data_IF_386616598314
#
_entry.id   IF_386616598314
#
_cell.length_a   1.000
_cell.length_b   1.000
_cell.length_c   1.000
_cell.angle_alpha   90.00
_cell.angle_beta   90.00
_cell.angle_gamma   90.00
#
_symmetry.space_group_name_H-M   'P 1'
#
loop_
_entity.id
_entity.type
_entity.pdbx_description
1 polymer ?
#
# COMPACT_ATOMS: atom_id res chain seq x y z
N UNK A 1 35.05 -41.20 28.62
CA UNK A 1 34.18 -40.29 28.24
C UNK A 1 32.78 -40.73 28.05
N UNK A 2 31.86 -40.35 29.23
CA UNK A 2 30.82 -40.01 29.52
C UNK A 2 29.90 -39.29 28.56
N UNK A 3 29.07 -39.91 27.23
CA UNK A 3 27.91 -38.86 26.52
C UNK A 3 26.88 -38.98 27.47
N UNK A 4 26.50 -37.94 28.42
CA UNK A 4 25.85 -37.57 28.99
C UNK A 4 24.27 -37.83 27.94
N UNK A 5 23.50 -38.70 28.26
CA UNK A 5 22.18 -39.10 27.47
C UNK A 5 21.12 -38.15 27.76
N UNK A 6 20.81 -37.17 26.93
CA UNK A 6 19.59 -35.56 27.01
C UNK A 6 18.90 -36.69 27.65
N UNK A 7 18.25 -35.99 29.00
CA UNK A 7 17.39 -36.40 29.99
C UNK A 7 15.97 -36.67 29.07
N UNK A 8 15.20 -37.60 28.60
CA UNK A 8 13.81 -37.39 28.50
C UNK A 8 13.42 -36.71 28.48
N UNK A 9 13.04 -35.58 29.02
CA UNK A 9 12.47 -34.74 29.41
C UNK A 9 12.69 -33.61 28.44
N UNK A 10 13.84 -33.44 28.53
CA UNK A 10 14.85 -32.56 27.66
C UNK A 10 14.24 -32.27 26.31
N UNK A 11 14.44 -33.46 25.63
CA UNK A 11 14.75 -33.87 24.61
C UNK A 11 13.02 -33.80 24.18
N UNK A 12 11.92 -33.75 24.73
CA UNK A 12 10.15 -33.70 24.62
C UNK A 12 10.23 -31.78 24.22
N UNK A 13 10.58 -31.39 25.28
CA UNK A 13 10.55 -29.89 25.47
C UNK A 13 11.30 -29.18 23.86
N UNK A 14 12.38 -29.81 24.00
CA UNK A 14 13.38 -29.43 22.43
C UNK A 14 12.22 -29.32 20.98
N UNK A 15 11.51 -31.12 21.09
CA UNK A 15 11.13 -31.33 20.11
C UNK A 15 9.41 -30.11 20.17
N UNK A 16 8.61 -30.39 20.78
CA UNK A 16 7.84 -29.16 21.63
C UNK A 16 8.35 -27.63 20.91
N UNK A 17 8.75 -27.42 21.25
CA UNK A 17 9.61 -25.92 20.76
C UNK A 17 9.75 -26.07 19.26
N UNK A 18 10.35 -27.20 18.75
CA UNK A 18 10.87 -26.93 17.73
C UNK A 18 9.25 -27.00 16.22
N UNK A 19 8.61 -27.94 17.24
CA UNK A 19 7.31 -28.64 16.03
C UNK A 19 6.39 -26.82 16.63
N UNK A 20 6.62 -26.28 17.65
CA UNK A 20 5.70 -24.54 17.55
C UNK A 20 6.50 -24.19 16.93
N UNK A 21 7.64 -24.19 16.75
CA UNK A 21 7.99 -22.62 15.67
C UNK A 21 8.31 -23.32 14.21
N UNK A 22 8.46 -24.69 13.91
CA UNK A 22 7.55 -25.22 12.40
C UNK A 22 6.51 -24.56 12.33
N UNK A 23 5.42 -25.10 12.95
CA UNK A 23 3.55 -23.98 13.02
C UNK A 23 3.81 -22.48 13.00
N UNK A 24 4.39 -22.01 13.66
CA UNK A 24 4.51 -20.30 13.62
C UNK A 24 4.97 -20.20 11.84
N UNK A 25 6.15 -20.90 11.31
CA UNK A 25 6.99 -20.35 10.54
C UNK A 25 5.59 -20.90 9.58
N UNK A 26 4.85 -21.93 9.39
CA UNK A 26 3.91 -22.18 7.92
C UNK A 26 2.94 -21.80 8.60
N UNK A 27 2.28 -21.38 9.91
CA UNK A 27 1.53 -20.48 9.83
C UNK A 27 1.62 -18.50 9.88
N UNK A 28 2.86 -18.62 9.72
CA UNK A 28 3.08 -16.50 9.85
C UNK A 28 2.40 -15.81 9.13
N UNK A 29 1.90 -16.23 7.62
CA UNK A 29 0.61 -15.44 7.15
C UNK A 29 -0.31 -15.54 7.90
N UNK A 30 -0.84 -16.21 8.11
CA UNK A 30 -2.37 -16.66 9.02
C UNK A 30 -2.21 -15.80 10.14
N UNK A 31 -0.84 -15.83 11.03
CA UNK A 31 -0.47 -15.15 12.18
C UNK A 31 -0.82 -13.74 11.77
N UNK A 32 -0.08 -13.34 11.07
CA UNK A 32 0.23 -12.07 10.58
C UNK A 32 -1.20 -11.14 10.24
N UNK A 33 -1.71 -11.65 9.22
CA UNK A 33 -3.08 -11.41 8.88
C UNK A 33 -3.87 -10.99 9.97
N UNK A 34 -4.15 -11.84 11.21
CA UNK A 34 -4.88 -12.04 12.47
C UNK A 34 -4.58 -10.91 13.25
N UNK A 35 -3.43 -11.07 13.46
CA UNK A 35 -2.88 -9.52 14.23
C UNK A 35 -3.06 -8.22 13.67
N UNK A 36 -2.65 -8.66 12.45
CA UNK A 36 -2.11 -7.01 11.83
C UNK A 36 -3.20 -5.79 12.38
N UNK A 37 -4.72 -6.31 12.19
CA UNK A 37 -5.66 -5.09 12.32
C UNK A 37 -4.93 -4.50 13.87
N UNK A 38 -4.81 -5.14 14.87
CA UNK A 38 -4.59 -4.19 16.17
C UNK A 38 -3.42 -3.79 16.19
N UNK A 39 -2.13 -4.22 15.00
CA UNK A 39 -1.00 -3.30 15.28
C UNK A 39 -1.18 -2.07 14.25
N UNK A 40 -2.58 -2.30 13.16
CA UNK A 40 -2.57 -1.10 12.38
C UNK A 40 -3.41 -0.27 13.42
N UNK A 41 -4.42 -0.63 14.05
CA UNK A 41 -5.13 0.94 14.81
C UNK A 41 -4.24 0.83 15.78
N UNK A 42 -3.43 0.92 16.38
CA UNK A 42 -2.15 1.14 17.46
C UNK A 42 -1.59 2.48 16.81
N UNK A 43 -1.57 2.17 15.69
CA UNK A 43 -0.45 3.05 14.85
C UNK A 43 -0.87 4.11 14.01
N UNK A 44 -2.19 3.67 13.92
CA UNK A 44 -3.34 4.69 13.40
C UNK A 44 -3.32 5.70 14.34
N UNK A 45 -3.91 5.12 15.70
CA UNK A 45 -3.92 5.99 16.86
C UNK A 45 -2.57 6.97 17.21
N UNK A 46 -1.40 6.40 16.96
CA UNK A 46 0.17 7.29 17.05
C UNK A 46 -0.32 8.28 15.97
N UNK A 47 -0.35 7.88 15.07
CA UNK A 47 -0.42 9.08 13.76
C UNK A 47 -1.39 10.01 13.92
N UNK A 48 -2.36 9.96 14.27
CA UNK A 48 -3.01 10.67 14.57
C UNK A 48 -3.27 11.34 15.73
N UNK A 49 -2.70 10.94 16.80
CA UNK A 49 -2.25 12.09 17.90
C UNK A 49 -1.25 13.19 17.74
N UNK A 50 -0.48 13.16 16.26
CA UNK A 50 0.55 14.48 16.15
C UNK A 50 -0.28 15.59 15.77
N UNK A 51 -1.30 15.07 14.94
CA UNK A 51 -2.88 16.30 14.52
C UNK A 51 -4.15 16.25 15.40
N UNK A 52 -3.87 16.20 16.42
CA UNK A 52 -4.85 15.99 17.56
C UNK A 52 -5.32 17.71 17.51
N UNK A 53 -4.60 18.64 17.24
CA UNK A 53 -5.10 20.01 17.44
C UNK A 53 -4.93 20.56 16.44
N UNK A 54 -5.19 20.00 14.68
CA UNK A 54 -5.24 20.44 13.59
C UNK A 54 -7.19 20.85 13.57
N UNK A 55 -7.14 21.75 12.61
CA UNK A 55 -8.66 21.90 12.12
C UNK A 55 -8.93 21.15 11.39
N UNK A 56 -10.39 20.39 11.19
CA UNK A 56 -10.89 19.63 10.87
C UNK A 56 -11.65 19.82 9.63
N UNK A 57 -11.76 19.34 8.63
CA UNK A 57 -12.82 19.41 7.35
C UNK A 57 -13.38 18.19 7.52
N UNK A 58 -14.37 17.54 7.57
CA UNK A 58 -15.55 16.41 7.36
C UNK A 58 -16.01 16.05 6.19
N UNK A 59 -16.18 15.31 5.58
CA UNK A 59 -17.16 15.23 4.29
C UNK A 59 -17.63 13.85 4.54
N UNK A 60 -18.55 13.50 3.33
CA UNK A 60 -19.19 12.13 3.50
C UNK A 60 -18.03 11.08 3.70
N UNK A 61 -17.13 11.20 3.38
CA UNK A 61 -16.09 9.37 3.43
C UNK A 61 -15.15 10.30 3.80
N UNK A 62 -14.55 11.19 3.97
CA UNK A 62 -13.27 11.66 4.72
C UNK A 62 -13.49 12.35 6.11
N UNK A 63 -11.95 12.21 6.52
CA UNK A 63 -12.20 13.37 7.75
C UNK A 63 -10.92 14.63 7.82
N UNK A 64 -10.75 14.73 7.36
CA UNK A 64 -9.31 15.98 6.68
C UNK A 64 -9.03 16.71 8.12
N UNK A 65 -7.36 16.45 8.40
CA UNK A 65 -6.89 16.80 9.59
C UNK A 65 -5.70 18.31 9.22
N UNK A 66 -5.64 19.30 9.42
CA UNK A 66 -5.15 20.20 8.51
C UNK A 66 -4.64 21.34 8.87
N UNK A 67 -3.40 22.19 9.10
CA UNK A 67 -3.26 23.44 9.78
C UNK A 67 -3.97 24.45 9.24
N UNK A 68 -4.47 25.56 10.10
CA UNK A 68 -5.31 27.33 9.67
C UNK A 68 -4.81 27.36 8.17
N UNK A 69 -3.72 27.33 7.68
CA UNK A 69 -2.95 27.98 6.96
C UNK A 69 -2.92 27.16 5.50
N UNK A 70 -3.76 25.99 5.75
CA UNK A 70 -3.74 24.75 4.96
C UNK A 70 -5.23 24.64 4.13
N UNK A 71 -6.19 25.44 4.95
CA UNK A 71 -7.62 25.45 4.50
C UNK A 71 -7.82 25.46 2.86
N UNK A 72 -7.48 25.80 2.38
CA UNK A 72 -7.76 25.68 0.65
C UNK A 72 -6.87 24.51 0.16
N UNK A 73 -6.48 24.12 0.80
CA UNK A 73 -5.25 22.98 0.19
C UNK A 73 -6.47 21.73 0.65
N UNK A 74 -7.04 21.82 2.10
CA UNK A 74 -7.63 20.80 3.01
C UNK A 74 -8.86 20.47 1.57
N UNK A 75 -9.59 22.00 1.09
CA UNK A 75 -11.17 22.01 0.41
C UNK A 75 -10.66 21.10 -0.67
N UNK A 76 -9.59 21.27 -1.17
CA UNK A 76 -9.34 20.96 -3.01
C UNK A 76 -9.43 19.46 -2.39
N UNK A 77 -8.65 18.72 -1.64
CA UNK A 77 -7.80 17.52 -1.58
C UNK A 77 -9.31 16.73 -1.26
N UNK A 78 -10.21 17.77 -0.51
CA UNK A 78 -11.88 17.04 0.20
C UNK A 78 -12.58 16.32 -1.19
N UNK A 79 -12.31 17.39 -1.85
CA UNK A 79 -12.91 17.53 -3.60
C UNK A 79 -12.37 16.64 -4.14
N UNK A 80 -11.07 16.49 -4.35
CA UNK A 80 -10.88 15.49 -5.17
C UNK A 80 -11.19 14.12 -4.61
N UNK A 81 -10.94 13.54 -3.52
CA UNK A 81 -11.12 12.35 -2.89
C UNK A 81 -12.27 12.16 -2.90
N UNK A 82 -13.47 13.08 -2.56
CA UNK A 82 -15.09 12.50 -2.92
C UNK A 82 -15.28 12.27 -4.44
N UNK A 83 -14.72 12.85 -5.15
CA UNK A 83 -14.99 12.70 -6.45
C UNK A 83 -14.68 11.46 -7.20
N UNK A 84 -13.66 10.72 -6.59
CA UNK A 84 -12.85 9.93 -7.07
C UNK A 84 -13.93 8.25 -6.17
N UNK A 85 -13.91 9.04 -4.90
CA UNK A 85 -14.13 8.24 -3.79
C UNK A 85 -14.78 6.78 -4.45
N UNK A 86 -16.45 6.82 -4.89
CA UNK A 86 -16.96 6.23 -5.42
C UNK A 86 -16.33 5.12 -6.43
N UNK A 87 -15.67 6.07 -7.63
CA UNK A 87 -14.74 4.68 -8.77
C UNK A 87 -14.16 4.04 -8.12
N UNK A 88 -13.48 4.28 -6.73
CA UNK A 88 -12.31 3.60 -6.53
C UNK A 88 -13.32 2.30 -5.84
N UNK A 89 -13.95 2.49 -4.64
CA UNK A 89 -14.68 1.31 -3.95
C UNK A 89 -15.46 0.70 -5.05
N UNK A 90 -15.98 0.95 -5.88
CA UNK A 90 -16.33 0.61 -6.98
C UNK A 90 -15.49 -0.62 -7.84
N UNK A 91 -14.31 0.01 -8.25
CA UNK A 91 -13.61 -0.81 -8.71
C UNK A 91 -12.66 -2.21 -8.01
N UNK A 92 -12.68 -1.88 -6.72
CA UNK A 92 -12.46 -2.77 -5.92
C UNK A 92 -13.46 -3.47 -5.14
N UNK A 93 -14.50 -3.24 -5.29
CA UNK A 93 -16.04 -3.49 -4.89
C UNK A 93 -15.66 -3.66 -2.74
N UNK A 94 -15.03 -2.41 -2.46
CA UNK A 94 -15.06 -2.75 -1.50
C UNK A 94 -14.97 -1.25 -1.10
N UNK A 95 -15.66 -0.75 0.12
CA UNK A 95 -16.20 0.20 0.85
C UNK A 95 -15.46 -0.04 2.95
N UNK A 96 -14.93 1.18 2.42
CA UNK A 96 -14.35 1.39 4.10
C UNK A 96 -15.46 1.46 5.07
N UNK A 97 -15.07 0.73 6.32
CA UNK A 97 -16.09 0.70 7.42
C UNK A 97 -16.83 2.21 7.59
N UNK A 98 -15.31 2.59 8.00
CA UNK A 98 -15.02 4.28 8.80
C UNK A 98 -14.98 5.20 7.58
N UNK A 99 -15.17 6.49 7.36
CA UNK A 99 -14.53 7.53 7.00
C UNK A 99 -12.90 7.37 7.19
N UNK A 100 -11.97 7.79 6.03
CA UNK A 100 -10.61 7.45 5.88
C UNK A 100 -10.30 8.74 6.49
N UNK A 101 -8.86 8.83 7.31
CA UNK A 101 -8.70 9.97 7.71
C UNK A 101 -7.37 10.41 6.84
N UNK A 102 -7.03 11.97 6.51
CA UNK A 102 -6.41 12.38 5.69
C UNK A 102 -5.77 13.37 6.86
N UNK A 103 -4.40 13.55 6.59
CA UNK A 103 -3.72 14.68 7.52
C UNK A 103 -2.58 15.05 6.21
N UNK A 104 -3.30 16.61 6.38
CA UNK A 104 -2.02 17.28 5.31
C UNK A 104 -1.09 18.12 6.43
N UNK A 105 0.17 18.20 5.90
CA UNK A 105 1.20 18.41 6.79
C UNK A 105 1.84 19.81 5.92
N UNK A 106 2.04 20.90 6.76
CA UNK A 106 2.43 22.30 5.89
C UNK A 106 4.55 22.22 5.19
N UNK A 107 5.23 20.95 5.84
CA UNK A 107 5.92 21.13 5.36
C UNK A 107 6.62 19.74 5.69
N UNK A 108 7.60 19.40 4.48
CA UNK A 108 8.61 18.01 4.81
C UNK A 108 8.95 17.49 6.64
N UNK A 109 9.17 18.36 7.06
CA UNK A 109 9.86 18.20 8.12
C UNK A 109 8.86 17.79 9.27
N UNK A 110 7.77 18.54 9.20
CA UNK A 110 6.19 17.90 10.17
C UNK A 110 5.77 16.65 9.00
N UNK A 111 6.17 16.19 8.29
CA UNK A 111 5.53 15.35 7.65
C UNK A 111 6.77 13.99 7.75
N UNK A 112 7.42 14.03 7.84
CA UNK A 112 9.20 12.96 7.79
C UNK A 112 8.86 13.15 9.17
N UNK A 113 8.84 13.76 10.23
CA UNK A 113 8.53 13.54 12.28
C UNK A 113 7.54 12.80 12.65
N UNK A 114 6.48 13.10 11.88
CA UNK A 114 5.01 12.01 12.38
C UNK A 114 5.45 10.71 11.90
N UNK A 115 6.02 10.51 10.58
CA UNK A 115 6.08 9.21 9.89
C UNK A 115 6.82 8.38 10.53
N UNK A 116 7.92 9.07 11.18
CA UNK A 116 9.44 8.55 11.55
C UNK A 116 10.35 7.87 10.30
N UNK A 117 9.94 8.65 9.03
CA UNK A 117 10.22 8.27 7.88
C UNK A 117 12.04 8.65 7.51
N UNK A 118 12.86 8.07 7.25
CA UNK A 118 14.49 8.45 6.35
C UNK A 118 14.73 7.48 5.34
N UNK A 119 13.63 7.99 4.06
CA UNK A 119 14.10 7.45 2.63
C UNK A 119 14.97 8.18 2.28
N UNK A 120 15.61 9.64 2.03
CA UNK A 120 16.58 10.32 1.49
C UNK A 120 15.91 11.52 0.36
N UNK A 121 14.35 10.96 -0.33
CA UNK A 121 13.81 11.65 -0.23
C UNK A 121 12.10 11.72 0.51
N UNK A 122 11.37 12.88 0.64
CA UNK A 122 9.82 13.10 1.00
C UNK A 122 9.58 12.90 0.14
N UNK A 123 8.33 11.75 -0.01
CA UNK A 123 7.55 11.63 -1.10
C UNK A 123 6.26 12.91 -0.40
N UNK A 124 5.64 13.02 -1.83
CA UNK A 124 4.01 13.90 -1.61
C UNK A 124 3.23 13.31 -0.99
N UNK A 125 2.79 12.08 -1.11
CA UNK A 125 1.90 11.94 -0.05
C UNK A 125 2.48 9.89 0.35
N UNK A 126 1.78 9.56 1.46
CA UNK A 126 1.86 8.08 2.12
C UNK A 126 0.95 7.81 2.52
N UNK A 127 0.08 6.51 2.34
CA UNK A 127 -0.85 5.70 2.74
C UNK A 127 0.69 4.99 4.04
N UNK A 128 -0.23 5.35 5.66
CA UNK A 128 0.51 4.39 6.61
C UNK A 128 -1.14 4.11 7.93
N UNK A 129 -0.67 3.21 7.99
CA UNK A 129 -1.32 2.03 8.97
C UNK A 129 -2.97 2.61 8.87
N UNK A 130 -3.63 3.30 7.92
CA UNK A 130 -5.31 3.43 8.28
C UNK A 130 -5.11 4.84 8.12
N UNK A 131 -4.17 5.78 7.77
CA UNK A 131 -4.05 7.15 7.46
C UNK A 131 -3.80 7.73 6.34
N UNK A 132 -4.53 8.30 5.58
CA UNK A 132 -3.42 8.77 4.22
C UNK A 132 -2.54 10.17 4.45
N UNK A 133 -1.15 10.35 4.46
CA UNK A 133 -0.75 11.50 4.71
C UNK A 133 -0.17 12.05 3.54
N UNK A 134 -0.48 13.47 3.70
CA UNK A 134 0.07 14.26 2.34
C UNK A 134 0.74 15.12 2.86
N UNK A 135 2.30 15.73 2.05
CA UNK A 135 2.39 17.34 1.87
C UNK A 135 1.59 18.26 1.43
N UNK A 136 1.36 19.13 1.71
CA UNK A 136 0.91 20.28 1.71
C UNK A 136 0.96 20.13 0.17
N UNK A 137 -0.14 21.10 -0.99
CA UNK A 137 0.35 21.20 -2.19
C UNK A 137 1.12 22.45 -2.40
N UNK A 138 0.95 23.50 -1.46
CA UNK A 138 1.99 24.73 -1.36
C UNK A 138 3.62 24.49 -1.42
N UNK A 139 3.72 23.12 -0.49
CA UNK A 139 5.13 23.01 -0.55
C UNK A 139 5.62 22.72 -2.06
N UNK A 140 4.80 21.98 -3.10
CA UNK A 140 5.79 21.25 -4.21
C UNK A 140 4.94 21.63 -5.75
N UNK A 141 3.36 22.51 -5.08
CA UNK A 141 3.05 23.49 -6.61
C UNK A 141 3.19 24.63 -6.70
N UNK A 142 3.89 25.14 -7.46
CA UNK A 142 4.49 26.50 -8.15
C UNK A 142 3.75 27.37 -8.72
N UNK A 143 2.72 26.64 -9.56
CA UNK A 143 2.24 27.43 -10.73
C UNK A 143 0.45 27.32 -10.05
N UNK A 144 0.29 28.59 -9.50
CA UNK A 144 -1.28 28.38 -8.60
C UNK A 144 -2.20 29.02 -9.49
N UNK A 145 -1.83 28.77 -10.89
CA UNK A 145 -2.64 29.46 -11.62
C UNK A 145 -3.66 28.03 -12.13
N UNK A 146 -2.63 27.06 -12.12
CA UNK A 146 -3.43 25.68 -12.71
C UNK A 146 -2.93 24.56 -11.75
N UNK A 147 -3.14 24.96 -9.86
CA UNK A 147 -3.01 24.30 -8.73
C UNK A 147 -4.04 23.51 -8.95
N UNK A 148 -5.21 23.12 -9.26
CA UNK A 148 -6.25 22.24 -9.27
C UNK A 148 -6.03 20.94 -10.08
N UNK A 149 -5.67 21.92 -10.91
CA UNK A 149 -5.51 20.54 -12.41
C UNK A 149 -4.21 20.08 -12.32
N UNK A 150 -2.73 20.55 -11.85
CA UNK A 150 -2.01 19.83 -11.25
C UNK A 150 -1.96 18.85 -10.01
N UNK A 151 -2.68 19.01 -9.07
CA UNK A 151 -3.18 18.64 -8.13
C UNK A 151 -3.90 17.43 -8.25
N UNK A 152 -4.61 17.65 -8.48
CA UNK A 152 -5.82 16.35 -9.20
C UNK A 152 -5.16 15.31 -9.91
N UNK A 153 -4.52 15.36 -10.79
CA UNK A 153 -3.77 14.73 -12.04
C UNK A 153 -1.88 14.22 -11.31
N UNK A 154 -1.08 14.52 -10.56
CA UNK A 154 -0.05 14.58 -9.97
C UNK A 154 0.16 14.45 -8.59
N UNK A 155 -1.22 14.89 -7.83
CA UNK A 155 -1.57 14.58 -6.61
C UNK A 155 -1.35 12.82 -5.83
N UNK A 156 -1.56 12.91 -4.82
CA UNK A 156 -1.33 11.50 -4.08
C UNK A 156 -2.91 10.86 -4.04
N UNK A 157 -3.51 11.93 -3.45
CA UNK A 157 -4.79 11.79 -3.24
C UNK A 157 -5.26 9.72 -3.97
N UNK A 158 -5.61 9.94 -5.01
CA UNK A 158 -5.80 8.36 -5.58
C UNK A 158 -5.08 7.54 -5.33
N UNK A 159 -3.90 7.87 -5.25
CA UNK A 159 -2.91 6.56 -5.12
C UNK A 159 -2.85 5.81 -3.68
N UNK A 160 -2.97 6.91 -2.46
CA UNK A 160 -2.68 6.40 -1.07
C UNK A 160 -4.19 6.23 -0.53
N UNK A 161 -5.54 6.60 -0.99
CA UNK A 161 -6.27 5.84 -1.56
C UNK A 161 -6.79 4.83 -1.64
N UNK A 162 -5.95 4.10 -3.04
CA UNK A 162 -6.03 3.11 -3.34
C UNK A 162 -5.16 1.73 -2.45
N UNK A 163 -4.23 2.50 -2.32
CA UNK A 163 -2.98 1.82 -1.19
C UNK A 163 -4.12 1.64 0.62
N UNK A 164 -4.99 2.40 0.76
CA UNK A 164 -5.44 1.88 1.92
C UNK A 164 -6.69 0.85 1.93
N UNK A 165 -7.48 0.83 0.94
CA UNK A 165 -8.60 -0.29 0.15
C UNK A 165 -7.55 -1.47 0.20
N UNK A 166 -6.71 -1.78 -0.70
CA UNK A 166 -5.66 -2.23 -0.69
C UNK A 166 -4.85 -3.30 0.63
N UNK A 167 -4.42 -2.37 1.75
CA UNK A 167 -4.31 -2.51 3.07
C UNK A 167 -5.45 -2.80 4.13
N UNK A 168 -6.15 -2.84 3.67
CA UNK A 168 -8.03 -2.98 4.15
C UNK A 168 -8.30 -4.85 3.79
N UNK A 169 -8.32 -4.88 2.39
CA UNK A 169 -8.90 -6.02 1.76
C UNK A 169 -7.92 -7.55 2.38
N UNK A 170 -7.04 -7.07 2.19
CA UNK A 170 -5.56 -7.88 2.24
C UNK A 170 -4.84 -8.03 3.54
N UNK A 171 -5.35 -7.23 4.72
CA UNK A 171 -5.41 -7.12 6.08
C UNK A 171 -3.53 -7.32 6.12
N UNK A 172 -2.83 -6.07 5.42
CA UNK A 172 -2.03 -6.03 5.50
C UNK A 172 -0.61 -6.84 4.71
N UNK A 173 -1.70 -7.78 4.22
CA UNK A 173 -0.66 -9.13 3.24
C UNK A 173 -0.40 -8.93 1.94
N UNK A 174 0.39 -7.91 1.45
CA UNK A 174 0.73 -7.75 0.35
C UNK A 174 1.99 -7.66 0.03
N UNK A 175 2.64 -8.25 -1.15
CA UNK A 175 3.76 -7.58 -1.65
C UNK A 175 4.25 -5.64 -2.12
N UNK A 176 4.88 -5.02 -1.83
CA UNK A 176 5.14 -3.92 -2.46
C UNK A 176 5.30 -3.62 -3.95
N UNK A 177 5.33 -4.01 -4.53
CA UNK A 177 4.81 -4.08 -6.00
C UNK A 177 3.52 -4.38 -6.02
N UNK A 178 2.63 -5.33 -5.61
CA UNK A 178 1.54 -5.55 -5.72
C UNK A 178 0.51 -4.38 -5.46
N UNK A 179 0.98 -3.74 -4.29
CA UNK A 179 0.22 -2.22 -3.72
C UNK A 179 1.01 -1.36 -4.70
N UNK A 180 1.99 -1.05 -5.16
CA UNK A 180 2.25 0.36 -5.54
C UNK A 180 1.41 0.00 -7.45
N UNK A 181 1.94 -1.28 -7.74
CA UNK A 181 1.09 -1.30 -9.31
C UNK A 181 -0.27 -0.99 -9.62
N UNK A 182 -1.18 -1.32 -8.17
CA UNK A 182 -2.68 -1.73 -8.52
C UNK A 182 -2.74 0.18 -7.81
N UNK A 183 -2.05 0.93 -7.20
CA UNK A 183 -1.78 2.33 -6.90
C UNK A 183 -1.96 2.86 -8.27
N UNK A 184 -1.26 3.01 -9.24
CA UNK A 184 -0.23 3.50 -10.47
C UNK A 184 -1.52 3.29 -11.37
N UNK A 185 -2.15 1.72 -11.30
CA UNK A 185 -3.28 1.55 -12.37
C UNK A 185 -4.00 1.78 -12.34
N UNK A 186 -4.87 2.25 -11.09
CA UNK A 186 -5.65 2.91 -10.70
C UNK A 186 -6.02 4.33 -11.20
N UNK A 187 -4.59 4.89 -11.06
CA UNK A 187 -4.56 6.37 -11.15
C UNK A 187 -4.85 6.17 -13.18
N UNK A 188 -4.09 5.38 -13.63
CA UNK A 188 -4.14 4.93 -15.17
C UNK A 188 -5.75 4.82 -15.61
N UNK A 189 -6.25 4.12 -14.50
CA UNK A 189 -7.79 3.50 -15.43
C UNK A 189 -8.91 4.80 -14.91
N UNK A 190 -8.53 6.04 -14.00
CA UNK A 190 -9.36 7.33 -13.66
C UNK A 190 -9.10 8.16 -13.92
N UNK A 191 -8.18 8.74 -14.20
CA UNK A 191 -7.44 9.55 -14.54
C UNK A 191 -6.95 9.82 -16.34
N UNK A 192 -6.68 8.26 -16.84
CA UNK A 192 -5.81 8.43 -18.29
C UNK A 192 -4.49 9.11 -18.23
N UNK A 193 -3.97 9.26 -16.71
CA UNK A 193 -2.37 9.31 -16.56
C UNK A 193 -1.50 8.21 -17.02
N UNK A 194 -0.75 8.22 -18.14
CA UNK A 194 0.25 7.49 -18.21
C UNK A 194 1.87 7.60 -18.13
N UNK A 195 2.40 7.03 -17.12
CA UNK A 195 3.81 7.08 -16.80
C UNK A 195 4.53 7.35 -18.08
N UNK A 196 5.30 8.79 -18.39
CA UNK A 196 6.52 9.07 -19.55
C UNK A 196 7.13 7.71 -19.51
N UNK A 197 6.93 6.98 -21.01
CA UNK A 197 8.26 6.47 -21.72
C UNK A 197 9.43 6.13 -21.24
N UNK A 198 10.30 5.11 -20.43
CA UNK A 198 11.58 5.39 -20.13
C UNK A 198 12.72 4.80 -20.75
N UNK A 199 13.59 4.60 -21.48
CA UNK A 199 14.84 3.96 -21.99
C UNK A 199 14.33 2.51 -21.75
N UNK A 200 14.31 2.02 -23.36
CA UNK A 200 14.35 0.44 -23.15
C UNK A 200 15.32 -0.09 -22.61
N UNK A 201 16.59 0.68 -22.53
CA UNK A 201 18.44 -0.23 -21.79
C UNK A 201 18.05 -0.44 -20.02
N UNK A 202 17.64 0.18 -19.55
CA UNK A 202 17.12 -0.62 -18.06
C UNK A 202 16.05 -1.72 -17.91
N UNK A 203 17.29 -2.79 -18.46
CA UNK A 203 17.06 -4.20 -18.29
C UNK A 203 16.07 -5.26 -17.43
N UNK A 204 16.36 -6.53 -17.45
CA UNK A 204 15.56 -7.37 -17.25
C UNK A 204 15.08 -7.53 -15.77
N UNK A 205 14.09 -6.55 -14.70
CA UNK A 205 14.06 -6.95 -14.10
C UNK A 205 12.31 -8.09 -13.62
N UNK A 206 12.37 -9.30 -13.36
CA UNK A 206 11.51 -9.89 -13.15
C UNK A 206 10.52 -9.48 -11.87
N UNK A 207 9.26 -10.31 -12.13
CA UNK A 207 8.33 -9.96 -10.45
C UNK A 207 9.34 -10.79 -9.56
N UNK A 208 10.16 -11.86 -9.33
CA UNK A 208 11.13 -12.55 -8.44
C UNK A 208 11.80 -11.47 -7.80
N UNK A 209 12.50 -10.81 -8.95
CA UNK A 209 13.18 -9.39 -8.03
C UNK A 209 12.46 -8.16 -7.24
N UNK A 210 11.20 -7.51 -8.36
CA UNK A 210 10.14 -6.82 -7.72
C UNK A 210 9.75 -7.42 -6.39
N UNK A 211 9.32 -9.28 -5.79
CA UNK A 211 8.77 -9.93 -4.64
C UNK A 211 10.37 -9.88 -3.56
N UNK A 212 11.45 -9.80 -3.89
CA UNK A 212 12.28 -10.23 -2.66
C UNK A 212 13.15 -8.98 -2.43
N UNK A 213 13.05 -8.05 -3.70
CA UNK A 213 14.39 -6.63 -3.51
C UNK A 213 13.44 -5.37 -3.73
N UNK A 214 12.53 -5.34 -3.60
CA UNK A 214 11.74 -4.14 -3.88
C UNK A 214 12.39 -2.80 -3.33
N UNK A 215 12.60 -2.91 -2.70
CA UNK A 215 13.76 -1.42 -2.04
C UNK A 215 15.37 -1.17 -2.45
N UNK A 216 15.32 -2.26 -3.17
CA UNK A 216 17.28 -2.34 -3.53
C UNK A 216 16.78 -1.91 -5.00
N UNK A 217 15.58 -2.21 -5.78
CA UNK A 217 15.40 -1.53 -7.30
C UNK A 217 15.50 -0.25 -7.30
N UNK A 218 16.27 0.83 -8.50
CA UNK A 218 15.70 2.18 -8.67
C UNK A 218 13.82 2.39 -8.79
N UNK A 219 13.95 3.27 -8.12
CA UNK A 219 12.14 3.17 -7.79
C UNK A 219 11.38 3.58 -8.68
N UNK A 220 12.02 4.09 -9.86
CA UNK A 220 10.59 4.29 -11.16
C UNK A 220 10.63 3.32 -12.21
N UNK A 221 11.56 2.57 -11.63
CA UNK A 221 11.97 0.83 -12.74
C UNK A 221 10.93 0.31 -12.07
N UNK A 222 10.80 0.24 -10.37
CA UNK A 222 10.48 -0.62 -9.32
C UNK A 222 8.83 -0.31 -9.82
N UNK A 223 8.36 1.17 -9.78
CA UNK A 223 6.75 1.43 -10.15
C UNK A 223 6.02 1.01 -11.16
N UNK A 224 7.57 1.16 -12.23
CA UNK A 224 7.21 1.08 -13.66
C UNK A 224 6.05 -0.25 -13.96
N UNK A 225 7.36 -1.42 -13.54
CA UNK A 225 7.39 -2.53 -13.50
C UNK A 225 6.02 -3.42 -12.93
N UNK A 226 5.68 -2.60 -11.12
CA UNK A 226 4.64 -3.10 -11.42
C UNK A 226 3.55 -2.76 -11.71
N UNK A 227 3.39 -1.64 -12.16
CA UNK A 227 2.28 -1.15 -13.08
C UNK A 227 1.99 -2.40 -14.00
N UNK A 228 3.10 -2.26 -15.23
CA UNK A 228 3.30 -3.14 -16.07
C UNK A 228 2.65 -4.66 -15.98
N UNK A 229 3.07 -5.07 -14.78
CA UNK A 229 2.44 -6.40 -14.50
C UNK A 229 0.99 -6.78 -14.08
N UNK A 230 0.68 -5.73 -13.08
CA UNK A 230 -0.41 -5.45 -12.82
C UNK A 230 -1.33 -5.23 -13.90
N UNK A 231 -1.15 -4.50 -14.93
CA UNK A 231 -2.09 -4.12 -16.47
C UNK A 231 -1.97 -5.33 -16.98
N UNK A 232 -1.12 -6.02 -16.97
CA UNK A 232 -0.78 -7.28 -18.11
C UNK A 232 -1.84 -7.93 -16.86
N UNK A 233 -1.77 -8.40 -15.96
CA UNK A 233 -2.88 -9.28 -14.84
C UNK A 233 -4.10 -9.09 -15.63
N UNK A 234 -4.31 -7.68 -15.21
CA UNK A 234 -5.54 -6.98 -16.13
C UNK A 234 -5.99 -7.25 -16.97
N UNK A 235 -5.02 -7.28 -18.21
CA UNK A 235 -5.92 -7.21 -19.07
C UNK A 235 -5.71 -9.08 -19.55
N UNK A 236 -5.05 -9.77 -18.81
CA UNK A 236 -5.62 -10.96 -19.67
C UNK A 236 -6.14 -12.18 -18.89
N UNK A 237 -6.59 -11.69 -17.34
CA UNK A 237 -7.58 -12.60 -16.55
C UNK A 237 -8.97 -11.47 -16.18
N UNK A 238 -8.51 -10.12 -16.45
CA UNK A 238 -9.74 -9.31 -16.00
C UNK A 238 -9.19 -8.71 -14.54
N UNK A 239 -9.95 -7.51 -14.18
CA UNK A 239 -9.54 -6.75 -13.11
C UNK A 239 -10.28 -7.69 -11.51
N UNK A 240 -11.54 -8.58 -11.83
CA UNK A 240 -12.39 -9.25 -10.76
C UNK A 240 -11.20 -10.12 -10.40
N UNK A 241 -10.43 -10.78 -11.41
CA UNK A 241 -9.84 -12.16 -10.65
C UNK A 241 -8.87 -11.50 -9.74
N UNK A 242 -7.81 -10.38 -10.64
CA UNK A 242 -7.08 -9.53 -9.85
C UNK A 242 -7.57 -9.34 -8.00
N UNK A 243 -8.96 -9.11 -7.86
CA UNK A 243 -9.51 -8.62 -6.83
C UNK A 243 -9.94 -10.09 -5.76
N UNK A 244 -9.90 -10.70 -6.87
CA UNK A 244 -10.25 -11.83 -5.84
C UNK A 244 -9.11 -12.51 -5.06
N UNK A 245 -7.71 -12.40 -6.06
CA UNK A 245 -6.55 -12.98 -5.59
C UNK A 245 -5.99 -11.72 -4.17
N UNK A 246 -7.09 -10.40 -3.99
CA UNK A 246 -6.34 -9.53 -2.96
C UNK A 246 -7.56 -9.98 -1.62
N UNK A 247 -8.81 -10.87 -2.12
CA UNK A 247 -9.48 -11.54 -1.01
C UNK A 247 -8.68 -13.04 -0.58
N UNK A 248 -7.99 -13.68 -1.23
CA UNK A 248 -6.95 -14.65 -0.69
C UNK A 248 -5.88 -14.58 -0.21
N UNK A 249 -5.20 -13.10 0.05
CA UNK A 249 -4.39 -12.63 0.34
C UNK A 249 -4.43 -12.35 2.01
N UNK A 250 -6.31 -11.80 1.86
CA UNK A 250 -6.70 -11.35 3.10
C UNK A 250 -7.27 -12.48 4.06
N UNK A 251 -6.49 -14.00 4.04
CA UNK A 251 -6.69 -15.01 3.81
C UNK A 251 -5.61 -15.71 4.73
N UNK A 252 -4.97 -14.68 4.33
CA UNK A 252 -3.48 -15.39 4.84
C UNK A 252 -2.42 -16.28 3.70
N UNK A 253 -2.79 -15.98 2.82
CA UNK A 253 -2.42 -16.84 1.76
C UNK A 253 -1.07 -15.98 0.81
N UNK A 254 0.07 -16.85 0.45
CA UNK A 254 1.26 -16.46 -0.22
C UNK A 254 0.79 -16.10 -1.78
N UNK A 255 1.53 -14.43 -2.09
CA UNK A 255 1.24 -14.10 -3.58
C UNK A 255 0.65 -15.32 -4.21
N UNK A 256 1.89 -16.50 -4.46
CA UNK A 256 1.80 -17.79 -5.58
C UNK A 256 0.69 -18.50 -5.46
N UNK A 257 0.54 -18.84 -4.05
CA UNK A 257 -0.80 -19.59 -3.76
C UNK A 257 -1.54 -18.74 -4.34
N UNK A 258 -2.49 -17.58 -4.02
CA UNK A 258 -3.52 -16.96 -4.42
C UNK A 258 -3.71 -16.62 -5.71
N UNK A 259 -2.16 -16.56 -6.78
CA UNK A 259 -2.04 -16.60 -8.21
C UNK A 259 -2.42 -17.96 -8.66
N UNK A 260 -2.14 -18.84 -7.89
CA UNK A 260 -2.31 -20.79 -8.48
C UNK A 260 -3.77 -21.18 -8.30
N UNK A 261 -4.29 -20.17 -7.27
CA UNK A 261 -5.82 -20.51 -7.11
C UNK A 261 -6.80 -19.73 -8.08
N UNK A 262 -6.42 -18.06 -8.41
CA UNK A 262 -7.15 -17.63 -9.34
C UNK A 262 -6.75 -17.41 -10.66
N UNK A 263 -5.41 -17.28 -11.03
CA UNK A 263 -5.04 -17.04 -12.27
C UNK A 263 -4.48 -18.89 -13.07
N UNK A 264 -4.85 -19.97 -11.86
CA UNK A 264 -4.12 -20.85 -12.78
C UNK A 264 -2.55 -21.02 -13.09
N UNK A 265 -2.10 -20.21 -12.36
CA UNK A 265 -0.58 -20.45 -12.99
C UNK A 265 0.49 -19.82 -11.96
N UNK A 266 1.43 -20.60 -11.60
CA UNK A 266 2.63 -19.99 -11.26
C UNK A 266 3.08 -18.37 -11.48
N UNK A 267 2.83 -17.22 -10.95
CA UNK A 267 3.24 -16.31 -11.29
C UNK A 267 4.16 -15.79 -11.14
N UNK A 268 5.65 -16.21 -10.84
CA UNK A 268 6.89 -16.20 -10.57
C UNK A 268 7.32 -16.99 -12.53
N UNK A 269 6.49 -17.61 -12.73
CA UNK A 269 7.26 -18.63 -14.08
C UNK A 269 6.45 -17.48 -15.25
N UNK A 270 5.59 -16.51 -15.21
CA UNK A 270 4.46 -16.29 -16.18
C UNK A 270 5.10 -15.37 -16.98
N UNK A 271 5.64 -15.95 -18.24
CA UNK A 271 6.43 -14.49 -19.26
C UNK A 271 5.43 -13.51 -20.24
N UNK A 272 4.11 -13.57 -19.49
CA UNK A 272 3.18 -12.75 -20.71
C UNK A 272 3.00 -11.41 -20.05
N UNK A 273 4.21 -11.38 -19.42
CA UNK A 273 4.51 -9.73 -18.42
C UNK A 273 5.56 -8.85 -19.09
N UNK A 274 6.05 -9.56 -20.14
CA UNK A 274 7.63 -9.20 -20.89
C UNK A 274 7.01 -8.20 -22.14
#
# INVERSE_FOLDING_TARGET
MQVKLVRGPTLIVILLIAALVAVFIYQFEILQVSFYPIVKHIEKARVLSYAKDFEILETQNFIIRYEKEDEEYAKLTASIADKYHESICNMYEYIPSSKSDVIIYKDEKAFIENLRFNRGSTPIGVYYSGVINILSPRAWIKDTENLEKIYEYNGPVLHEFTHLLIDDITRGNYPMWLTEGLALYTEYKLTGFEWQEYSPDEYKITLEDLDKRFDDIDQNVAYRKSFEIVKGISDTWGFDKMRNMLDILGKGNSINKSAKVVFKTNIFEYNGFD
#
